data_IF_106124036710
#
_entry.id   IF_106124036710
#
_cell.length_a   1.000
_cell.length_b   1.000
_cell.length_c   1.000
_cell.angle_alpha   90.00
_cell.angle_beta   90.00
_cell.angle_gamma   90.00
#
_symmetry.space_group_name_H-M   'P 1'
#
loop_
_entity.id
_entity.type
_entity.pdbx_description
1 polymer ?
#
# COMPACT_ATOMS: atom_id res chain seq x y z
N UNK A 1 -0.83 27.10 2.15
CA UNK A 1 -1.80 25.98 3.01
C UNK A 1 -0.80 25.90 4.78
N UNK A 2 -2.17 26.52 5.54
CA UNK A 2 -1.81 26.34 6.88
C UNK A 2 -2.65 25.22 7.51
N UNK A 3 -2.06 24.43 8.27
CA UNK A 3 -2.97 23.22 9.21
C UNK A 3 -2.83 23.12 10.51
N UNK A 4 -3.78 23.02 10.92
CA UNK A 4 -4.20 23.34 12.53
C UNK A 4 -4.55 22.16 13.16
N UNK A 5 -4.22 21.50 14.25
CA UNK A 5 -4.86 20.56 14.61
C UNK A 5 -5.31 21.47 15.94
N UNK A 6 -7.08 21.13 16.65
CA UNK A 6 -7.63 22.03 16.93
C UNK A 6 -7.83 21.13 18.43
N UNK A 7 -7.72 19.80 17.95
CA UNK A 7 -8.08 18.99 19.04
C UNK A 7 -7.00 18.91 20.57
N UNK A 8 -5.63 19.05 19.50
CA UNK A 8 -4.55 18.79 20.40
C UNK A 8 -3.28 19.58 19.58
N UNK A 9 -3.19 21.42 19.83
CA UNK A 9 -2.10 21.89 19.20
C UNK A 9 -1.07 21.65 19.81
N UNK A 10 -0.18 21.66 18.65
CA UNK A 10 1.33 21.63 18.75
C UNK A 10 1.63 19.98 18.81
N UNK A 11 0.78 18.89 18.37
CA UNK A 11 0.91 17.97 17.96
C UNK A 11 0.91 16.94 17.14
N UNK A 12 1.56 16.09 16.36
CA UNK A 12 1.42 15.53 15.57
C UNK A 12 -0.52 15.34 15.65
N UNK A 13 -1.10 15.34 14.30
CA UNK A 13 -2.35 14.90 14.15
C UNK A 13 -2.47 13.66 14.64
N UNK A 14 -3.31 12.90 15.08
CA UNK A 14 -3.79 11.80 15.73
C UNK A 14 -5.00 10.87 14.94
N UNK A 15 -5.40 9.84 14.81
CA UNK A 15 -6.95 9.89 14.53
C UNK A 15 -8.07 10.68 15.34
N UNK A 16 -9.09 10.85 14.75
CA UNK A 16 -9.88 11.61 15.21
C UNK A 16 -9.42 12.78 16.05
N UNK A 17 -8.66 13.61 15.42
CA UNK A 17 -8.64 15.04 15.92
C UNK A 17 -9.08 15.69 14.95
N UNK A 18 -9.52 17.04 15.94
CA UNK A 18 -10.39 18.02 14.26
C UNK A 18 -9.08 18.86 14.28
N UNK A 19 -9.21 18.97 12.29
CA UNK A 19 -7.92 19.78 11.55
C UNK A 19 -8.91 20.69 10.59
N UNK A 20 -8.08 22.17 10.76
CA UNK A 20 -8.46 23.26 10.28
C UNK A 20 -7.06 23.63 9.39
N UNK A 21 -7.77 23.01 7.86
CA UNK A 21 -7.17 23.39 6.70
C UNK A 21 -7.26 24.98 6.39
N UNK A 22 -6.11 26.13 6.44
CA UNK A 22 -6.38 26.88 5.57
C UNK A 22 -6.05 27.39 4.31
N UNK A 23 -6.26 27.38 3.25
CA UNK A 23 -5.75 27.82 2.01
C UNK A 23 -5.96 29.26 1.04
N UNK A 24 -5.46 30.33 1.37
CA UNK A 24 -5.93 31.14 0.50
C UNK A 24 -7.07 31.65 1.70
N UNK A 25 -7.90 32.21 1.50
CA UNK A 25 -9.27 32.50 2.07
C UNK A 25 -10.25 31.79 2.31
N UNK A 26 -9.58 29.95 1.93
CA UNK A 26 -10.92 28.66 2.28
C UNK A 26 -10.03 28.42 3.65
N UNK A 27 -11.02 28.20 4.52
CA UNK A 27 -10.96 27.31 5.44
C UNK A 27 -11.95 26.08 5.65
N UNK A 28 -11.28 24.92 5.92
CA UNK A 28 -12.22 23.23 5.45
C UNK A 28 -11.55 22.91 7.44
N UNK A 29 -12.70 22.38 7.77
CA UNK A 29 -12.22 21.56 8.61
C UNK A 29 -12.99 20.41 8.60
N UNK A 30 -12.04 19.12 9.18
CA UNK A 30 -12.16 17.90 9.08
C UNK A 30 -11.74 17.01 10.40
N UNK A 31 -12.33 15.49 9.84
CA UNK A 31 -11.54 14.56 11.36
C UNK A 31 -9.92 14.35 10.72
N UNK A 32 -9.42 14.63 11.04
CA UNK A 32 -8.06 13.32 10.65
C UNK A 32 -8.45 12.16 11.11
N UNK A 33 -8.23 11.86 9.46
CA UNK A 33 -8.24 10.06 9.19
C UNK A 33 -6.62 9.72 9.38
N UNK A 34 -6.13 8.89 10.20
CA UNK A 34 -5.13 8.41 9.94
C UNK A 34 -5.30 6.84 9.55
N UNK A 35 -5.36 7.27 8.11
CA UNK A 35 -5.15 5.46 7.71
C UNK A 35 -3.72 5.11 7.93
N UNK A 36 -4.28 4.07 8.63
CA UNK A 36 -3.42 3.11 9.17
C UNK A 36 -3.77 2.25 8.21
N UNK A 37 -2.76 2.24 7.01
CA UNK A 37 -2.48 1.09 6.76
C UNK A 37 -1.90 -0.48 6.80
N UNK A 38 -3.30 -0.91 7.09
CA UNK A 38 -3.84 -2.49 7.65
C UNK A 38 -2.22 -3.76 6.83
N UNK A 39 -1.99 -4.04 7.56
CA UNK A 39 -1.13 -5.21 7.42
C UNK A 39 -1.39 -5.66 5.75
N UNK A 40 -2.91 -5.91 5.67
CA UNK A 40 -3.66 -6.44 4.77
C UNK A 40 -3.27 -5.25 3.35
N UNK A 41 -3.09 -4.10 3.48
CA UNK A 41 -3.14 -3.10 2.30
C UNK A 41 -1.70 -3.02 2.13
N UNK A 42 -0.70 -3.59 2.62
CA UNK A 42 0.72 -3.15 2.96
C UNK A 42 1.25 -4.11 1.90
N UNK A 43 0.87 -5.71 2.30
CA UNK A 43 1.13 -6.88 1.35
C UNK A 43 -0.06 -6.50 0.47
N UNK A 44 -1.24 -6.37 0.01
CA UNK A 44 -1.29 -6.47 -1.16
C UNK A 44 -0.88 -4.96 -2.20
N UNK A 45 0.27 -4.02 -1.66
CA UNK A 45 0.66 -2.89 -2.51
C UNK A 45 2.13 -3.61 -2.73
N UNK A 46 2.55 -4.45 -1.66
CA UNK A 46 3.95 -4.78 -1.97
C UNK A 46 3.42 -6.27 -3.16
N UNK A 47 2.77 -6.80 -3.15
CA UNK A 47 2.44 -7.41 -4.12
C UNK A 47 2.09 -7.58 -5.41
N UNK A 48 1.62 -6.27 -5.25
CA UNK A 48 0.97 -5.23 -6.67
C UNK A 48 2.33 -4.56 -7.41
N UNK A 49 3.16 -4.26 -6.57
CA UNK A 49 5.00 -4.01 -6.68
C UNK A 49 5.82 -5.14 -7.64
N UNK A 50 5.68 -6.22 -6.93
CA UNK A 50 5.96 -7.40 -6.91
C UNK A 50 5.87 -7.82 -8.84
N UNK A 51 4.05 -7.89 -8.57
CA UNK A 51 3.81 -8.11 -9.89
C UNK A 51 4.00 -7.23 -11.10
N UNK A 52 4.66 -6.14 -10.75
CA UNK A 52 4.94 -4.84 -11.84
C UNK A 52 6.57 -5.31 -12.17
N UNK A 53 7.32 -5.64 -11.08
CA UNK A 53 8.73 -6.11 -11.32
C UNK A 53 8.71 -7.17 -11.85
N UNK A 54 8.29 -8.09 -11.99
CA UNK A 54 8.21 -9.24 -12.87
C UNK A 54 7.33 -9.74 -14.14
N UNK A 55 6.99 -8.97 -14.20
CA UNK A 55 6.06 -8.16 -15.66
C UNK A 55 6.97 -8.62 -17.05
N UNK A 56 7.72 -8.44 -17.06
CA UNK A 56 8.99 -8.11 -18.09
C UNK A 56 9.61 -9.28 -18.54
N UNK A 57 9.88 -10.11 -17.62
CA UNK A 57 10.59 -11.22 -17.58
C UNK A 57 9.37 -12.41 -17.92
N UNK A 58 8.04 -12.49 -17.35
CA UNK A 58 7.00 -13.17 -17.62
C UNK A 58 6.78 -13.13 -19.45
N UNK A 59 7.09 -11.79 -19.77
CA UNK A 59 6.57 -11.69 -20.98
C UNK A 59 7.27 -11.53 -22.58
N UNK A 60 8.62 -11.71 -21.80
CA UNK A 60 9.77 -11.98 -22.96
C UNK A 60 9.89 -13.64 -23.26
N UNK A 61 9.30 -13.93 -24.20
CA UNK A 61 9.94 -15.40 -24.47
C UNK A 61 10.94 -15.89 -24.24
N UNK A 62 12.24 -15.69 -24.49
CA UNK A 62 13.37 -15.82 -24.34
C UNK A 62 14.17 -15.59 -23.04
N UNK A 63 13.46 -15.13 -22.07
CA UNK A 63 13.51 -14.63 -20.92
C UNK A 63 14.78 -15.90 -20.17
N UNK A 64 15.90 -15.37 -19.00
CA UNK A 64 16.32 -16.53 -18.54
C UNK A 64 15.26 -17.16 -17.33
N UNK A 65 15.26 -18.36 -17.39
CA UNK A 65 14.21 -18.88 -16.08
C UNK A 65 12.96 -17.83 -16.14
N UNK A 66 12.26 -17.90 -17.66
CA UNK A 66 10.56 -17.29 -18.07
C UNK A 66 9.16 -17.93 -17.50
N UNK A 67 9.50 -19.91 -17.02
CA UNK A 67 8.85 -20.39 -16.58
C UNK A 67 8.76 -20.36 -15.10
N UNK A 68 9.48 -19.76 -14.36
CA UNK A 68 9.72 -20.18 -12.90
C UNK A 68 9.12 -18.20 -12.43
N UNK A 69 9.36 -17.15 -12.94
CA UNK A 69 8.37 -16.37 -13.17
C UNK A 69 6.56 -16.38 -13.70
N UNK A 70 6.45 -17.24 -14.05
CA UNK A 70 5.17 -17.66 -14.43
C UNK A 70 4.77 -18.17 -13.25
N UNK A 71 5.27 -19.01 -12.78
CA UNK A 71 4.59 -19.58 -11.62
C UNK A 71 4.75 -18.80 -10.23
N UNK A 72 5.36 -18.08 -10.46
CA UNK A 72 5.72 -17.18 -9.38
C UNK A 72 4.72 -16.31 -8.81
N UNK A 73 4.42 -15.77 -10.39
CA UNK A 73 3.41 -14.75 -10.53
C UNK A 73 1.90 -15.27 -10.59
N UNK A 74 1.82 -16.49 -10.33
CA UNK A 74 0.11 -17.37 -10.12
C UNK A 74 0.24 -17.17 -8.65
N UNK A 75 1.48 -18.21 -8.00
CA UNK A 75 1.73 -17.78 -6.41
C UNK A 75 1.09 -16.40 -5.92
N UNK A 76 1.75 -14.90 -6.57
CA UNK A 76 1.51 -13.79 -6.08
C UNK A 76 0.00 -13.58 -6.67
N UNK A 77 -0.76 -13.84 -7.59
CA UNK A 77 -2.07 -13.59 -7.49
C UNK A 77 -2.96 -14.22 -6.29
N UNK A 78 -2.74 -16.03 -6.17
CA UNK A 78 -3.35 -16.29 -5.48
C UNK A 78 -2.96 -16.40 -4.07
N UNK A 79 -2.43 -15.37 -3.54
CA UNK A 79 -1.80 -15.37 -2.32
C UNK A 79 -2.46 -14.87 -1.41
N UNK A 80 -3.35 -13.99 -1.68
CA UNK A 80 -4.39 -12.92 -0.90
C UNK A 80 -5.75 -13.91 -0.37
N UNK A 81 -5.94 -14.87 -1.22
CA UNK A 81 -6.92 -16.11 -0.84
C UNK A 81 -6.28 -16.89 0.05
N UNK A 82 -5.11 -17.15 0.34
CA UNK A 82 -4.26 -18.38 0.77
C UNK A 82 -4.72 -17.86 2.66
N UNK A 83 -4.61 -19.03 3.58
CA UNK A 83 -4.07 -18.86 4.89
C UNK A 83 -2.79 -17.76 5.40
N UNK A 84 -1.94 -18.21 4.29
CA UNK A 84 -0.49 -17.31 4.72
C UNK A 84 -0.34 -15.83 4.45
N UNK A 85 -1.70 -15.03 3.67
CA UNK A 85 -1.32 -14.00 3.78
C UNK A 85 -2.34 -13.12 5.04
N UNK A 86 -1.66 -11.65 5.45
CA UNK A 86 -0.44 -11.22 4.94
C UNK A 86 1.20 -11.19 5.56
N UNK A 87 0.80 -12.41 5.98
CA UNK A 87 2.01 -12.89 7.26
C UNK A 87 3.27 -13.52 6.25
N UNK A 88 3.24 -14.20 5.33
CA UNK A 88 4.13 -15.32 4.22
C UNK A 88 3.82 -14.72 3.09
N UNK A 89 5.14 -14.56 2.47
CA UNK A 89 4.96 -13.47 1.15
C UNK A 89 5.73 -15.39 0.15
N UNK A 90 4.79 -15.27 -0.96
CA UNK A 90 4.93 -16.32 -1.77
C UNK A 90 7.31 -15.69 -2.15
N UNK A 91 7.71 -17.03 -2.36
CA UNK A 91 9.12 -17.05 -2.61
C UNK A 91 9.03 -17.06 -4.62
N UNK A 92 10.36 -16.79 -4.91
CA UNK A 92 10.38 -16.85 -6.42
C UNK A 92 11.80 -18.08 -6.40
N UNK A 93 11.20 -19.70 -6.82
CA UNK A 93 12.45 -20.58 -6.60
C UNK A 93 13.25 -20.91 -8.13
#
# INVERSE_FOLDING_TARGET
MRLVNLTNPDKDPVEGDEMLKSEGSLEIRYTHSAVELSAEDAAKDWRNLELVNTDHMASIPDWPDRDKYLAYRVKLRDWPSTSDFPATRPELG
#
